data_IF_761181074987
#
_entry.id   IF_761181074987
#
_cell.length_a   1.000
_cell.length_b   1.000
_cell.length_c   1.000
_cell.angle_alpha   90.00
_cell.angle_beta   90.00
_cell.angle_gamma   90.00
#
_symmetry.space_group_name_H-M   'P 1'
#
loop_
_entity.id
_entity.type
_entity.pdbx_description
1 polymer ?
#
# COMPACT_ATOMS: atom_id res chain seq x y z
N UNK A 1 -19.38 22.12 -19.72
CA UNK A 1 -18.87 21.36 -18.59
C UNK A 1 -18.22 19.89 -18.56
N UNK A 2 -19.02 18.86 -19.81
CA UNK A 2 -18.21 17.95 -20.05
C UNK A 2 -16.99 17.51 -20.67
N UNK A 3 -17.09 18.52 -21.55
CA UNK A 3 -15.59 18.48 -22.19
C UNK A 3 -14.38 19.26 -21.06
N UNK A 4 -14.94 19.90 -20.58
CA UNK A 4 -13.86 20.28 -19.61
C UNK A 4 -13.27 19.31 -18.33
N UNK A 5 -14.43 18.47 -18.19
CA UNK A 5 -13.99 17.00 -17.14
C UNK A 5 -12.41 16.59 -17.63
N UNK A 6 -12.92 16.04 -18.86
CA UNK A 6 -11.73 15.47 -19.52
C UNK A 6 -10.73 15.96 -19.45
N UNK A 7 -10.21 17.53 -20.01
CA UNK A 7 -9.47 18.07 -20.52
C UNK A 7 -8.97 18.01 -18.86
N UNK A 8 -9.20 18.63 -17.47
CA UNK A 8 -8.86 18.32 -16.10
C UNK A 8 -8.04 17.45 -15.91
N UNK A 9 -8.97 16.41 -15.94
CA UNK A 9 -8.54 14.59 -15.24
C UNK A 9 -7.27 14.28 -17.04
N UNK A 10 -7.30 14.55 -17.50
CA UNK A 10 -6.24 14.02 -18.53
C UNK A 10 -5.03 15.03 -18.40
N UNK A 11 -5.30 16.28 -18.50
CA UNK A 11 -4.12 17.08 -18.21
C UNK A 11 -3.02 16.73 -17.63
N UNK A 12 -1.54 16.04 -18.33
CA UNK A 12 -0.29 16.33 -17.27
C UNK A 12 0.03 17.17 -16.57
N UNK A 13 -0.40 18.74 -16.79
CA UNK A 13 -0.06 19.89 -16.04
C UNK A 13 -0.56 19.66 -14.75
N UNK A 14 -1.69 18.88 -14.54
CA UNK A 14 -2.71 19.02 -13.40
C UNK A 14 -2.06 17.96 -12.59
N UNK A 15 -1.35 17.15 -12.49
CA UNK A 15 0.11 16.07 -11.97
C UNK A 15 0.77 17.20 -11.55
N UNK A 16 1.37 18.09 -11.87
CA UNK A 16 2.42 18.84 -11.82
C UNK A 16 1.96 19.91 -10.50
N UNK A 17 0.97 20.15 -10.61
CA UNK A 17 -0.20 21.00 -9.69
C UNK A 17 -0.28 20.41 -8.29
N UNK A 18 -0.82 19.33 -8.35
CA UNK A 18 -1.45 19.09 -7.31
C UNK A 18 -0.07 17.74 -6.50
N UNK A 19 0.70 17.32 -7.31
CA UNK A 19 1.96 16.84 -6.71
C UNK A 19 2.90 18.06 -5.43
N UNK A 20 2.50 19.19 -6.16
CA UNK A 20 3.56 20.79 -5.25
C UNK A 20 2.69 20.42 -4.06
N UNK A 21 1.05 20.27 -3.86
CA UNK A 21 0.39 21.06 -2.44
C UNK A 21 0.26 19.22 -2.05
N UNK A 22 0.61 17.55 -2.85
CA UNK A 22 0.63 16.69 -1.90
C UNK A 22 2.23 16.55 -0.99
N UNK A 23 3.27 17.11 -1.98
CA UNK A 23 4.21 17.21 -1.16
C UNK A 23 4.72 18.24 -0.18
N UNK A 24 4.17 19.24 -0.08
CA UNK A 24 4.27 20.17 0.43
C UNK A 24 3.80 20.40 1.62
N UNK A 25 2.88 20.07 1.56
CA UNK A 25 1.04 20.53 2.34
C UNK A 25 0.98 18.75 3.42
N UNK A 26 0.43 18.08 2.11
CA UNK A 26 -0.19 16.87 3.35
C UNK A 26 0.54 15.67 3.19
N UNK A 27 1.39 15.89 2.65
CA UNK A 27 2.38 14.46 3.02
C UNK A 27 3.86 14.63 4.04
N UNK A 28 3.73 15.80 4.07
CA UNK A 28 4.80 16.42 5.74
C UNK A 28 3.75 16.33 6.85
N UNK A 29 2.67 16.86 6.64
CA UNK A 29 2.12 16.81 7.66
C UNK A 29 1.38 14.91 8.13
N UNK A 30 0.58 14.46 7.32
CA UNK A 30 0.64 12.97 7.38
C UNK A 30 1.80 12.12 8.04
N UNK A 31 3.02 12.03 7.21
CA UNK A 31 4.05 11.38 7.71
C UNK A 31 4.63 11.79 9.24
N UNK A 32 4.63 13.09 9.14
CA UNK A 32 5.08 13.55 11.00
C UNK A 32 4.00 12.85 11.61
N UNK A 33 2.76 12.75 11.19
CA UNK A 33 2.32 12.01 12.58
C UNK A 33 2.18 10.72 13.08
N UNK A 34 3.32 10.15 12.35
CA UNK A 34 3.27 8.30 11.99
C UNK A 34 5.10 8.58 12.17
N UNK A 35 5.64 8.78 10.94
CA UNK A 35 7.35 8.83 11.31
C UNK A 35 7.75 9.86 11.81
N UNK A 36 7.65 10.87 12.18
CA UNK A 36 8.50 12.16 12.46
C UNK A 36 8.42 12.73 13.81
N UNK A 37 8.12 11.79 14.58
CA UNK A 37 7.43 11.82 15.98
C UNK A 37 6.28 12.48 16.67
N UNK A 38 5.06 12.57 15.85
CA UNK A 38 3.99 13.15 15.99
C UNK A 38 3.49 12.21 16.75
N UNK A 39 1.90 12.52 16.71
CA UNK A 39 0.97 12.07 18.19
C UNK A 39 0.58 10.24 17.86
N UNK A 40 0.84 10.09 16.93
CA UNK A 40 0.39 8.37 16.27
C UNK A 40 1.51 7.91 16.64
N UNK A 41 2.93 8.29 16.98
CA UNK A 41 3.81 7.88 17.51
C UNK A 41 4.70 7.46 18.79
N UNK A 42 4.00 8.59 19.69
CA UNK A 42 4.26 9.21 20.76
C UNK A 42 4.07 7.78 21.95
N UNK A 43 5.11 7.29 22.70
CA UNK A 43 5.30 6.23 23.55
C UNK A 43 4.94 6.45 24.88
N UNK A 44 4.80 7.72 25.10
CA UNK A 44 4.80 8.15 26.37
C UNK A 44 3.55 7.66 26.82
N UNK A 45 3.24 7.19 28.72
CA UNK A 45 2.27 6.51 29.05
C UNK A 45 1.08 7.56 29.36
N UNK A 46 1.41 8.70 29.39
CA UNK A 46 -0.10 9.56 28.83
C UNK A 46 -0.21 10.19 27.78
N UNK A 47 0.41 9.59 26.76
CA UNK A 47 0.06 9.91 25.36
C UNK A 47 -1.52 9.55 24.97
N UNK A 48 -1.88 10.06 23.96
CA UNK A 48 -3.51 9.36 23.44
C UNK A 48 -3.32 8.39 23.22
N UNK A 49 -2.37 7.77 22.38
CA UNK A 49 -2.19 5.90 21.29
C UNK A 49 -2.16 5.28 22.49
N UNK A 50 -1.42 5.65 23.67
CA UNK A 50 -0.81 4.45 24.57
C UNK A 50 -2.02 4.63 25.53
N UNK A 51 -2.51 5.49 26.00
CA UNK A 51 -4.23 5.81 27.42
C UNK A 51 -5.22 4.78 26.09
N UNK A 52 -5.37 4.95 25.18
CA UNK A 52 -6.34 4.41 24.51
C UNK A 52 -6.42 2.57 23.71
N UNK A 53 -5.12 2.87 23.28
CA UNK A 53 -4.90 1.30 22.86
C UNK A 53 -3.58 0.78 23.27
N UNK A 54 -3.04 1.22 24.44
CA UNK A 54 -2.05 0.38 24.89
C UNK A 54 -0.65 0.08 23.92
N UNK A 55 -0.59 0.60 22.62
CA UNK A 55 0.60 0.81 21.77
C UNK A 55 0.61 1.92 21.11
N UNK A 56 1.97 2.03 20.45
CA UNK A 56 1.83 3.09 18.95
C UNK A 56 1.14 2.87 18.09
N UNK A 57 0.77 3.40 17.08
CA UNK A 57 0.85 3.55 15.79
C UNK A 57 1.98 2.63 14.51
N UNK A 58 1.58 1.82 14.18
CA UNK A 58 2.68 1.07 13.29
C UNK A 58 2.10 0.96 11.59
N UNK A 59 3.19 2.03 11.07
CA UNK A 59 3.17 1.99 9.61
C UNK A 59 4.72 1.69 8.91
N UNK A 60 5.23 0.63 8.80
CA UNK A 60 6.84 -0.05 8.26
C UNK A 60 7.18 1.18 7.23
N UNK A 61 6.40 0.81 6.01
CA UNK A 61 6.58 1.03 4.65
C UNK A 61 5.65 2.51 4.38
N UNK A 62 4.81 2.86 4.83
CA UNK A 62 3.59 3.64 4.38
C UNK A 62 2.02 3.31 3.69
N UNK A 63 1.51 1.66 4.32
CA UNK A 63 0.19 1.35 3.88
C UNK A 63 -0.98 2.69 4.11
N UNK A 64 -0.75 3.59 5.40
CA UNK A 64 -1.27 4.11 5.68
C UNK A 64 -0.76 6.07 5.29
N UNK A 65 0.14 6.14 5.29
CA UNK A 65 0.88 6.87 5.22
C UNK A 65 0.92 7.77 3.49
N UNK A 66 1.33 6.42 3.09
CA UNK A 66 1.35 6.87 1.32
C UNK A 66 0.02 5.94 0.92
N UNK A 67 0.19 5.32 0.62
CA UNK A 67 -1.57 4.36 -0.10
C UNK A 67 -2.62 5.22 0.32
N UNK A 68 -2.93 5.00 1.44
CA UNK A 68 -4.07 5.46 2.43
C UNK A 68 -4.20 6.82 1.76
N UNK A 69 -3.21 7.62 2.40
CA UNK A 69 -3.14 9.92 1.86
C UNK A 69 -4.17 9.70 0.03
N UNK A 70 -2.86 8.49 -0.25
CA UNK A 70 -3.27 8.84 -1.93
C UNK A 70 -4.31 8.46 -2.28
N UNK A 71 -4.93 7.19 -1.59
CA UNK A 71 -6.40 6.74 -1.89
C UNK A 71 -7.20 7.58 -1.61
N UNK A 72 -7.40 8.53 -0.52
CA UNK A 72 -8.46 9.67 -0.30
C UNK A 72 -8.55 10.94 -0.88
N UNK A 73 -6.90 11.24 -1.65
CA UNK A 73 -6.64 12.35 -2.20
C UNK A 73 -7.72 12.23 -3.43
N UNK A 74 -7.57 10.26 -4.42
CA UNK A 74 -7.96 10.22 -5.64
C UNK A 74 -9.78 9.97 -5.35
N UNK A 75 -10.29 9.51 -4.18
CA UNK A 75 -11.81 9.53 -4.18
C UNK A 75 -12.30 11.20 -3.95
N UNK A 76 -11.34 12.12 -3.48
CA UNK A 76 -12.29 13.07 -3.44
C UNK A 76 -11.51 14.00 -4.93
N UNK A 77 -10.81 13.74 -5.40
CA UNK A 77 -10.66 14.14 -6.68
C UNK A 77 -11.20 13.33 -7.66
N UNK A 78 -12.17 11.90 -7.52
CA UNK A 78 -12.87 11.72 -8.29
C UNK A 78 -14.42 11.85 -8.54
N UNK A 79 -14.85 12.51 -6.98
CA UNK A 79 -16.15 12.93 -6.71
C UNK A 79 -15.99 14.05 -6.90
N UNK A 80 -15.45 15.11 -7.29
CA UNK A 80 -14.76 16.60 -7.45
C UNK A 80 -15.20 16.30 -9.50
N UNK A 81 -14.16 15.56 -9.73
CA UNK A 81 -14.44 15.72 -11.27
C UNK A 81 -15.84 14.43 -11.65
N UNK A 82 -16.21 14.09 -11.16
CA UNK A 82 -17.23 12.85 -11.91
C UNK A 82 -16.94 11.70 -12.70
N UNK A 83 -18.14 11.07 -13.11
CA UNK A 83 -17.57 9.76 -13.82
C UNK A 83 -17.30 10.06 -15.31
N UNK A 84 -16.62 9.57 -16.09
CA UNK A 84 -16.00 10.29 -17.46
C UNK A 84 -16.77 10.07 -18.12
N UNK A 85 -16.63 10.81 -19.80
CA UNK A 85 -17.46 10.73 -20.61
C UNK A 85 -17.90 9.37 -21.01
N UNK A 86 -19.24 9.36 -21.08
CA UNK A 86 -19.58 7.83 -21.61
C UNK A 86 -19.97 6.65 -20.82
N UNK A 87 -19.30 6.57 -19.48
CA UNK A 87 -19.52 5.83 -18.68
C UNK A 87 -20.62 5.33 -18.04
N UNK A 88 -21.64 6.32 -18.07
CA UNK A 88 -22.99 6.14 -17.60
C UNK A 88 -23.72 6.60 -19.21
N UNK A 89 -24.96 5.40 -19.76
CA UNK A 89 -25.84 5.57 -21.02
C UNK A 89 -26.85 6.81 -20.24
N UNK A 90 -27.85 7.38 -21.34
CA UNK A 90 -29.01 8.37 -20.80
C UNK A 90 -30.05 7.29 -20.10
N UNK A 91 -30.06 6.29 -19.98
CA UNK A 91 -30.72 5.05 -18.64
C UNK A 91 -30.29 4.68 -17.48
N UNK A 92 -29.35 5.87 -17.49
CA UNK A 92 -28.14 5.55 -15.84
C UNK A 92 -27.40 4.14 -16.12
N UNK A 93 -27.23 3.22 -16.59
CA UNK A 93 -26.78 2.02 -16.95
C UNK A 93 -25.10 2.45 -17.34
N UNK A 94 -24.47 1.50 -15.94
CA UNK A 94 -23.36 1.73 -16.48
C UNK A 94 -22.67 0.95 -17.80
N UNK A 95 -21.52 1.86 -18.65
CA UNK A 95 -20.58 1.30 -19.58
C UNK A 95 -19.27 0.99 -19.70
N UNK A 96 -18.77 -0.43 -19.92
CA UNK A 96 -17.30 -0.51 -19.75
C UNK A 96 -16.62 0.16 -20.74
N UNK A 97 -15.71 1.05 -19.95
CA UNK A 97 -14.77 1.65 -20.71
C UNK A 97 -13.28 0.75 -21.01
N UNK A 98 -12.83 -0.11 -21.65
CA UNK A 98 -11.60 -1.25 -21.97
C UNK A 98 -11.02 -0.27 -21.93
N UNK A 99 -9.84 -0.73 -21.17
CA UNK A 99 -7.93 -0.32 -21.21
C UNK A 99 -7.42 -0.33 -22.61
N UNK A 100 -6.75 0.29 -22.86
CA UNK A 100 -5.94 0.77 -24.08
C UNK A 100 -4.94 -0.90 -24.27
N UNK A 101 -4.53 -1.61 -23.68
CA UNK A 101 -3.79 -2.60 -23.96
C UNK A 101 -3.47 -3.26 -22.74
N UNK A 102 -4.33 -4.59 -22.31
CA UNK A 102 -3.84 -5.48 -20.71
C UNK A 102 -2.85 -5.89 -21.38
N UNK A 103 -2.05 -6.42 -22.23
CA UNK A 103 -0.77 -6.86 -21.56
C UNK A 103 0.18 -5.95 -21.72
N UNK A 104 0.44 -4.63 -21.96
CA UNK A 104 0.85 -3.45 -21.21
C UNK A 104 0.58 -3.29 -19.72
N UNK A 105 -0.12 -3.26 -19.28
CA UNK A 105 -0.90 -3.18 -17.90
C UNK A 105 -0.32 -4.02 -17.17
N UNK A 106 -0.50 -5.84 -17.24
CA UNK A 106 0.20 -6.55 -17.00
C UNK A 106 1.69 -6.26 -16.56
N UNK A 107 2.52 -6.01 -17.84
CA UNK A 107 3.85 -5.63 -17.73
C UNK A 107 4.08 -4.56 -16.64
N UNK A 108 3.44 -3.49 -16.77
CA UNK A 108 2.95 -2.08 -15.79
C UNK A 108 3.06 -3.00 -14.18
N UNK A 109 1.99 -3.48 -14.08
CA UNK A 109 1.95 -3.97 -12.65
C UNK A 109 3.12 -5.05 -12.54
N UNK A 110 3.86 -6.14 -13.14
CA UNK A 110 5.32 -6.65 -13.02
C UNK A 110 6.55 -5.60 -12.36
N UNK A 111 6.14 -4.74 -13.09
CA UNK A 111 7.15 -3.73 -12.72
C UNK A 111 7.25 -2.51 -11.86
N UNK A 112 5.93 -2.80 -11.11
CA UNK A 112 5.91 -2.17 -10.07
C UNK A 112 6.18 -3.15 -8.90
N UNK A 113 5.21 -4.42 -9.04
CA UNK A 113 5.99 -5.55 -8.18
C UNK A 113 7.52 -5.77 -7.85
N UNK A 114 8.52 -5.13 -8.84
CA UNK A 114 9.61 -5.25 -9.01
C UNK A 114 9.78 -4.50 -8.14
N UNK A 115 9.28 -2.90 -8.54
CA UNK A 115 9.94 -1.95 -7.57
C UNK A 115 9.29 -2.34 -5.98
N UNK A 116 8.19 -2.99 -6.16
CA UNK A 116 7.91 -2.78 -4.71
C UNK A 116 9.31 -3.65 -3.72
N UNK A 117 9.89 -4.35 -4.31
CA UNK A 117 10.31 -5.14 -3.83
C UNK A 117 12.09 -4.05 -3.25
N UNK A 118 11.80 -2.92 -3.52
CA UNK A 118 12.88 -2.12 -3.44
C UNK A 118 12.57 -1.07 -2.24
N UNK A 119 11.03 -1.00 -2.41
CA UNK A 119 10.13 -0.58 -1.83
C UNK A 119 9.57 -0.64 -0.54
N UNK A 120 9.15 -1.65 0.12
CA UNK A 120 9.03 -2.46 1.26
C UNK A 120 10.66 -2.80 2.22
N UNK A 121 11.39 -3.54 1.73
CA UNK A 121 12.70 -3.81 1.69
C UNK A 121 13.54 -3.02 2.00
N UNK A 122 13.71 -1.97 1.20
CA UNK A 122 14.25 -0.43 1.27
C UNK A 122 13.74 0.79 2.53
N UNK A 123 12.60 0.08 3.09
CA UNK A 123 11.98 0.82 4.48
C UNK A 123 13.06 0.15 5.53
N UNK A 124 13.76 -0.78 5.48
CA UNK A 124 14.66 -1.06 6.76
C UNK A 124 15.43 -0.11 7.47
N UNK A 125 16.12 0.87 6.02
CA UNK A 125 16.70 1.96 6.37
C UNK A 125 18.36 1.90 6.41
N UNK A 126 18.88 0.45 6.86
CA UNK A 126 20.15 0.20 7.51
C UNK A 126 19.69 -1.75 6.67
N UNK A 127 21.52 -2.08 6.46
CA UNK A 127 21.66 -3.24 5.69
C UNK A 127 23.20 -3.74 6.41
N UNK A 128 23.70 -3.15 7.61
CA UNK A 128 25.00 -3.43 7.81
C UNK A 128 24.93 -4.50 8.99
N UNK A 129 23.87 -4.94 9.48
CA UNK A 129 24.06 -5.70 10.48
C UNK A 129 23.57 -7.08 10.01
N UNK A 130 23.56 -8.32 10.21
CA UNK A 130 23.08 -9.80 10.05
C UNK A 130 21.55 -9.56 10.64
N UNK A 131 21.39 -8.64 11.59
CA UNK A 131 19.63 -8.85 11.94
C UNK A 131 19.39 -7.84 10.52
N UNK A 132 19.67 -6.45 10.51
CA UNK A 132 19.09 -5.95 9.08
C UNK A 132 19.08 -6.96 7.83
N UNK A 133 19.81 -7.84 7.54
CA UNK A 133 19.49 -8.41 6.38
C UNK A 133 18.70 -9.77 6.51
N UNK A 134 18.21 -10.36 7.80
CA UNK A 134 17.18 -11.00 8.23
C UNK A 134 15.82 -10.25 8.17
N UNK A 135 15.99 -9.36 8.60
CA UNK A 135 14.45 -8.48 8.59
C UNK A 135 13.85 -7.70 7.14
N UNK A 136 14.92 -7.75 6.06
CA UNK A 136 15.08 -7.11 4.63
C UNK A 136 14.43 -8.36 4.05
N UNK A 137 14.96 -9.97 4.78
CA UNK A 137 14.76 -10.79 3.91
C UNK A 137 13.03 -11.39 4.36
N UNK A 138 13.02 -11.16 5.01
CA UNK A 138 11.75 -11.69 6.03
C UNK A 138 10.68 -10.67 5.63
N UNK A 139 10.72 -9.44 5.41
CA UNK A 139 9.87 -8.34 4.49
C UNK A 139 9.85 -8.50 2.78
N UNK A 140 11.25 -8.84 1.90
CA UNK A 140 11.24 -9.40 1.01
C UNK A 140 10.20 -10.72 0.84
N UNK A 141 9.82 -11.93 1.86
CA UNK A 141 9.25 -12.89 1.39
C UNK A 141 7.68 -12.47 1.59
N UNK A 142 7.45 -11.28 2.78
CA UNK A 142 5.93 -11.43 3.07
C UNK A 142 5.52 -10.45 2.09
N UNK A 143 5.92 -9.75 1.15
CA UNK A 143 6.17 -8.81 0.32
C UNK A 143 5.28 -9.85 -0.74
N UNK A 144 5.81 -10.44 -1.24
CA UNK A 144 6.06 -11.62 -2.35
C UNK A 144 4.54 -11.94 -2.21
N UNK A 145 4.74 -13.11 -1.08
CA UNK A 145 3.37 -13.70 -0.96
C UNK A 145 2.08 -12.73 -0.35
N UNK A 146 1.96 -11.53 0.18
CA UNK A 146 0.87 -11.09 -0.33
C UNK A 146 0.50 -10.68 -1.10
N UNK A 147 1.56 -10.34 -2.57
CA UNK A 147 0.74 -10.07 -3.60
C UNK A 147 0.64 -11.32 -4.42
N UNK A 148 0.90 -12.23 -4.29
CA UNK A 148 0.63 -14.09 -4.66
C UNK A 148 -0.42 -13.96 -4.05
N UNK A 149 -0.86 -13.77 -2.55
CA UNK A 149 -1.92 -14.39 -1.96
C UNK A 149 -3.38 -13.14 -2.85
N UNK A 150 -3.04 -11.94 -3.33
CA UNK A 150 -3.88 -10.97 -3.32
C UNK A 150 -4.73 -11.12 -4.88
N UNK A 151 -3.42 -11.62 -5.64
CA UNK A 151 -3.57 -11.88 -7.24
C UNK A 151 -4.67 -13.45 -7.31
N UNK A 152 -4.17 -14.44 -6.55
CA UNK A 152 -4.45 -15.69 -6.60
C UNK A 152 -6.20 -15.49 -6.03
N UNK A 153 -6.49 -14.65 -4.73
CA UNK A 153 -8.11 -14.93 -4.58
C UNK A 153 -8.48 -13.85 -5.32
N UNK A 154 -7.94 -12.74 -6.22
CA UNK A 154 -9.07 -12.28 -7.07
C UNK A 154 -9.34 -12.79 -8.41
N UNK A 155 -8.26 -13.70 -8.92
CA UNK A 155 -8.50 -14.49 -9.78
C UNK A 155 -9.51 -15.05 -9.78
N UNK A 156 -9.71 -16.11 -8.49
CA UNK A 156 -10.73 -17.27 -8.03
C UNK A 156 -11.77 -16.48 -8.02
N UNK A 157 -12.39 -15.22 -7.48
CA UNK A 157 -13.25 -14.78 -6.95
C UNK A 157 -13.88 -14.30 -8.20
N UNK A 158 -13.43 -13.80 -9.06
CA UNK A 158 -13.87 -13.51 -10.03
C UNK A 158 -14.16 -14.36 -11.30
N UNK A 159 -13.19 -15.89 -11.54
CA UNK A 159 -13.69 -16.70 -12.11
C UNK A 159 -14.72 -17.35 -11.31
N UNK A 160 -15.16 -17.43 -10.09
CA UNK A 160 -16.31 -18.01 -9.57
C UNK A 160 -18.12 -16.74 -9.96
N UNK A 161 -17.34 -15.23 -9.74
CA UNK A 161 -18.56 -14.79 -9.61
C UNK A 161 -18.94 -14.59 -11.34
N UNK A 162 -18.00 -14.72 -12.09
CA UNK A 162 -18.09 -14.41 -13.71
C UNK A 162 -17.67 -15.50 -14.50
N UNK A 163 -17.71 -16.65 -14.42
CA UNK A 163 -17.72 -18.03 -14.71
C UNK A 163 -16.03 -17.70 -15.79
N UNK A 164 -15.34 -17.04 -15.90
CA UNK A 164 -13.84 -17.14 -16.71
C UNK A 164 -13.39 -15.73 -15.79
N UNK A 165 -12.04 -16.03 -15.19
CA UNK A 165 -11.34 -15.08 -15.06
C UNK A 165 -11.05 -14.20 -15.71
N UNK A 166 -10.81 -12.67 -14.50
CA UNK A 166 -10.37 -11.39 -15.32
C UNK A 166 -9.03 -11.32 -14.87
N UNK A 167 -8.64 -11.03 -15.95
CA UNK A 167 -6.80 -10.19 -16.20
C UNK A 167 -6.70 -8.85 -15.19
N UNK A 168 -7.97 -8.02 -15.08
CA UNK A 168 -7.39 -6.58 -14.86
C UNK A 168 -7.60 -6.88 -13.56
N UNK A 169 -8.94 -7.66 -12.98
CA UNK A 169 -9.11 -8.22 -11.63
C UNK A 169 -8.22 -8.39 -10.78
N UNK A 170 -7.48 -9.65 -11.36
CA UNK A 170 -6.60 -10.39 -10.85
C UNK A 170 -4.73 -9.04 -10.68
N UNK A 171 -4.81 -8.61 -11.29
CA UNK A 171 -3.59 -7.54 -11.79
C UNK A 171 -4.15 -6.70 -10.66
N UNK A 172 -5.18 -6.23 -10.36
CA UNK A 172 -5.88 -4.94 -9.29
C UNK A 172 -5.44 -6.08 -8.03
N UNK A 173 -6.07 -7.26 -7.98
CA UNK A 173 -5.72 -8.06 -6.44
C UNK A 173 -4.16 -8.30 -6.13
N UNK A 174 -3.19 -8.29 -7.20
CA UNK A 174 -2.09 -8.28 -7.08
C UNK A 174 -1.59 -7.13 -6.22
N UNK A 175 -1.74 -5.75 -6.56
CA UNK A 175 -1.37 -4.09 -6.21
C UNK A 175 -1.95 -4.40 -5.18
N UNK A 176 -3.60 -4.83 -4.58
CA UNK A 176 -4.40 -4.67 -2.85
C UNK A 176 -3.20 -5.63 -2.05
N UNK A 177 -2.65 -6.43 -2.81
CA UNK A 177 -2.04 -7.97 -1.77
C UNK A 177 -1.05 -6.66 -1.13
N UNK A 178 -0.20 -5.75 -2.35
CA UNK A 178 1.45 -5.22 -2.23
C UNK A 178 0.99 -4.17 -1.05
N UNK A 179 -0.17 -3.75 -1.42
CA UNK A 179 -0.61 -2.00 -0.56
C UNK A 179 -0.67 -2.39 0.62
N UNK A 180 -1.29 -3.35 1.19
CA UNK A 180 -1.89 -4.02 2.20
C UNK A 180 -0.97 -4.57 2.64
N UNK A 181 0.15 -5.44 2.62
CA UNK A 181 1.30 -5.86 3.48
C UNK A 181 2.16 -4.74 3.92
N UNK A 182 2.13 -3.13 3.18
CA UNK A 182 3.20 -2.44 3.01
C UNK A 182 3.60 -1.76 4.62
N UNK A 183 2.08 -1.83 5.67
CA UNK A 183 2.06 -1.33 6.89
C UNK A 183 3.08 -2.24 7.82
N UNK A 184 2.95 -3.43 7.81
CA UNK A 184 3.28 -4.60 8.78
C UNK A 184 4.03 -5.78 8.08
N UNK A 185 4.67 -5.30 6.64
CA UNK A 185 5.63 -6.67 6.24
C UNK A 185 6.96 -7.17 7.29
N UNK A 186 7.45 -5.78 8.43
CA UNK A 186 8.18 -6.09 8.72
C UNK A 186 7.73 -7.25 10.00
N UNK A 187 6.57 -7.07 10.69
CA UNK A 187 5.96 -7.65 11.81
C UNK A 187 5.06 -9.07 11.51
N UNK A 188 4.71 -9.00 10.49
CA UNK A 188 4.08 -10.43 10.24
C UNK A 188 4.75 -11.75 9.92
N UNK A 189 4.93 -12.79 10.63
CA UNK A 189 5.11 -13.85 10.43
C UNK A 189 4.53 -14.92 10.15
N UNK A 190 5.07 -15.76 8.83
CA UNK A 190 4.70 -16.70 8.23
C UNK A 190 3.62 -17.91 8.97
N UNK A 191 3.59 -18.01 10.58
CA UNK A 191 2.62 -18.86 11.31
C UNK A 191 1.83 -17.86 12.31
N UNK A 192 0.65 -18.37 12.41
CA UNK A 192 0.01 -17.58 13.11
C UNK A 192 0.18 -17.93 14.82
N UNK A 193 1.50 -18.96 14.39
CA UNK A 193 1.54 -19.58 15.95
C UNK A 193 2.69 -19.38 16.53
N UNK A 194 3.78 -18.82 15.69
CA UNK A 194 5.61 -19.04 15.76
C UNK A 194 5.78 -17.40 16.36
N UNK A 195 4.71 -16.45 15.50
CA UNK A 195 5.28 -14.93 16.67
C UNK A 195 5.48 -14.70 18.02
N UNK A 196 5.31 -15.66 18.66
CA UNK A 196 5.92 -15.58 20.35
C UNK A 196 6.94 -16.21 20.70
N UNK A 197 7.60 -17.37 19.64
CA UNK A 197 8.96 -17.79 19.68
C UNK A 197 9.82 -17.19 18.93
N UNK A 198 9.35 -16.41 17.98
CA UNK A 198 10.36 -15.74 17.47
C UNK A 198 10.96 -14.70 17.80
N UNK A 199 10.18 -13.74 18.45
CA UNK A 199 10.77 -12.75 19.28
C UNK A 199 11.26 -12.88 20.80
N UNK A 200 11.16 -14.22 21.01
CA UNK A 200 11.62 -14.90 22.20
C UNK A 200 13.13 -15.79 22.07
N UNK A 201 13.32 -15.85 20.62
CA UNK A 201 14.45 -16.67 19.96
C UNK A 201 15.57 -15.49 19.95
N UNK A 202 14.96 -14.04 19.21
CA UNK A 202 15.56 -13.19 18.58
C UNK A 202 16.39 -12.43 20.07
N UNK A 203 15.50 -12.09 21.18
CA UNK A 203 15.80 -11.50 22.17
C UNK A 203 16.82 -12.59 22.98
N UNK A 204 16.80 -14.10 23.08
CA UNK A 204 17.78 -14.59 23.76
C UNK A 204 18.84 -14.57 22.67
N UNK A 205 18.55 -14.68 21.57
CA UNK A 205 20.16 -14.38 20.81
C UNK A 205 21.06 -13.51 21.18
N UNK A 206 19.97 -12.02 21.29
CA UNK A 206 20.75 -10.89 21.19
C UNK A 206 21.26 -10.34 23.05
N UNK A 207 20.62 -11.16 23.81
CA UNK A 207 21.33 -11.36 25.11
C UNK A 207 22.31 -12.24 25.20
N UNK A 208 22.71 -13.37 24.50
CA UNK A 208 23.83 -14.43 24.01
C UNK A 208 24.88 -14.06 23.79
N UNK A 209 24.49 -12.66 22.82
CA UNK A 209 25.84 -11.66 22.05
C UNK A 209 26.02 -10.40 23.04
N UNK A 210 25.54 -9.93 24.12
CA UNK A 210 25.93 -9.02 24.94
C UNK A 210 26.17 -9.49 26.44
N UNK A 211 26.75 -11.38 26.31
CA UNK A 211 27.87 -11.49 27.46
C UNK A 211 28.72 -11.89 26.53
#
# INVERSE_FOLDING_TARGET
>A
RRQRQMCIRDRFSMYLVYTIFISVLIYPVSGHWTWGGGWLMNSEAGSFMMKTFGTTFHDFAGSTIVHSVGGWIALVGAAILGPRIGKYGKDGQSKAIPGHNLTIAALGVFILWFGWFGFNPGSQLAAATTADQVAISLVFLNTNLAACAGGFFALSISWLKYGKPSLSLTLNGILAGLVGITAGCDSISLGCGCHRSYLRHTDDILRRVHR
#
